data_IF_558988697181
#
_entry.id   IF_558988697181
#
_cell.length_a   1.000
_cell.length_b   1.000
_cell.length_c   1.000
_cell.angle_alpha   90.00
_cell.angle_beta   90.00
_cell.angle_gamma   90.00
#
_symmetry.space_group_name_H-M   'P 1'
#
loop_
_entity.id
_entity.type
_entity.pdbx_description
1 polymer ?
#
# COMPACT_ATOMS: atom_id res chain seq x y z
N UNK A 1 14.92 -0.50 8.23
CA UNK A 1 13.73 -1.62 7.90
C UNK A 1 12.59 -1.50 9.03
N UNK A 2 11.92 -1.26 8.85
CA UNK A 2 10.44 -1.53 9.99
C UNK A 2 9.16 -1.98 9.64
N UNK A 3 8.76 -2.48 10.54
CA UNK A 3 7.45 -3.69 10.45
C UNK A 3 6.34 -2.64 10.34
N UNK A 4 5.50 -3.00 9.62
CA UNK A 4 4.40 -2.54 9.34
C UNK A 4 2.89 -2.97 8.69
N UNK A 5 1.61 -2.51 9.05
CA UNK A 5 0.81 -3.46 9.01
C UNK A 5 0.71 -3.32 7.04
N UNK A 6 0.05 -3.99 6.31
CA UNK A 6 0.14 -4.39 4.94
C UNK A 6 -1.46 -4.65 4.77
N UNK A 7 -2.64 -3.39 4.69
CA UNK A 7 -4.05 -3.90 4.21
C UNK A 7 -4.49 -4.24 2.70
N UNK A 8 -5.00 -5.34 2.18
CA UNK A 8 -5.22 -5.17 1.19
C UNK A 8 -7.22 -5.87 1.18
N UNK A 9 -7.81 -4.26 0.42
CA UNK A 9 -9.15 -4.08 0.72
C UNK A 9 -10.07 -4.93 -0.50
N UNK A 10 -10.84 -5.75 -0.25
CA UNK A 10 -12.24 -6.12 -0.90
C UNK A 10 -10.89 -6.72 -1.92
N UNK A 11 -11.32 -6.70 -3.40
CA UNK A 11 -10.57 -7.34 -4.77
C UNK A 11 -9.12 -7.36 -4.53
N UNK A 12 -8.45 -6.62 -3.51
CA UNK A 12 -7.13 -6.60 -3.92
C UNK A 12 -6.48 -7.75 -2.96
N UNK A 13 -7.28 -8.46 -1.87
CA UNK A 13 -6.82 -9.99 -1.13
C UNK A 13 -6.32 -10.76 -2.08
N UNK A 14 -6.90 -10.56 -3.20
CA UNK A 14 -6.22 -11.20 -4.39
C UNK A 14 -5.05 -11.58 -4.72
N UNK A 15 -4.42 -10.46 -4.52
CA UNK A 15 -2.85 -10.53 -4.94
C UNK A 15 -1.67 -10.96 -3.55
N UNK A 16 -2.38 -10.97 -2.55
CA UNK A 16 -1.96 -11.43 -0.96
C UNK A 16 -2.42 -12.60 -0.35
N UNK A 17 -3.48 -13.17 -0.67
CA UNK A 17 -4.33 -14.17 -0.32
C UNK A 17 -4.55 -13.68 1.27
N UNK A 18 -4.54 -12.47 1.62
CA UNK A 18 -5.22 -11.89 2.80
C UNK A 18 -5.31 -10.67 3.07
N UNK A 19 -6.04 -10.09 3.62
CA UNK A 19 -6.63 -8.84 4.33
C UNK A 19 -5.80 -7.74 4.73
N UNK A 20 -4.60 -8.41 5.90
CA UNK A 20 -3.72 -7.66 6.06
C UNK A 20 -2.41 -8.79 6.35
N UNK A 21 -1.37 -8.46 6.69
CA UNK A 21 -0.31 -8.83 6.90
C UNK A 21 0.98 -7.91 7.38
N UNK A 22 1.73 -8.44 8.25
CA UNK A 22 2.82 -7.46 8.91
C UNK A 22 3.80 -7.35 7.86
N UNK A 23 4.60 -6.97 7.58
CA UNK A 23 5.97 -6.59 6.94
C UNK A 23 6.95 -5.75 7.30
N UNK A 24 8.44 -6.50 7.44
CA UNK A 24 9.20 -5.56 7.67
C UNK A 24 10.01 -4.52 5.65
N UNK A 25 9.51 -3.08 5.75
CA UNK A 25 9.48 -2.75 5.02
C UNK A 25 10.84 -1.62 4.74
N UNK A 26 11.34 -0.92 4.07
CA UNK A 26 12.00 0.50 3.88
C UNK A 26 11.40 1.53 4.36
N UNK A 27 11.37 2.49 5.50
CA UNK A 27 11.32 3.39 6.04
C UNK A 27 10.73 4.26 5.12
N UNK A 28 11.43 4.61 3.72
CA UNK A 28 11.24 5.50 3.04
C UNK A 28 9.42 4.83 2.28
N UNK A 29 8.71 5.50 2.09
CA UNK A 29 7.33 4.96 2.20
C UNK A 29 7.23 4.74 0.45
N UNK A 30 7.76 5.62 -0.54
CA UNK A 30 7.64 4.97 -1.67
C UNK A 30 8.25 3.55 -2.14
N UNK A 31 9.48 3.41 -1.62
CA UNK A 31 10.29 2.54 -1.44
C UNK A 31 9.74 1.31 -1.27
N UNK A 32 8.94 1.30 0.20
CA UNK A 32 8.00 0.39 0.73
C UNK A 32 6.76 -0.15 -0.16
N UNK A 33 6.20 0.95 -1.07
CA UNK A 33 5.35 0.85 -1.90
C UNK A 33 5.44 -0.07 -3.22
N UNK A 34 6.93 0.67 -3.60
CA UNK A 34 7.06 -0.36 -4.97
C UNK A 34 7.23 -1.78 -4.19
N UNK A 35 8.50 -2.25 -2.96
CA UNK A 35 8.46 -3.43 -2.22
C UNK A 35 7.50 -4.28 -2.47
N UNK A 36 6.19 -3.64 -1.76
CA UNK A 36 4.98 -4.48 -1.55
C UNK A 36 4.40 -4.73 -3.14
N UNK A 37 4.75 -3.91 -4.31
CA UNK A 37 4.05 -4.17 -5.47
C UNK A 37 4.72 -4.96 -6.09
N UNK A 38 6.05 -5.26 -5.99
CA UNK A 38 6.93 -6.56 -6.24
C UNK A 38 6.89 -7.66 -5.99
N UNK A 39 7.04 -7.70 -4.11
CA UNK A 39 6.79 -8.77 -3.35
C UNK A 39 4.98 -9.60 -4.23
N UNK A 40 4.06 -9.07 -4.11
CA UNK A 40 2.63 -9.91 -4.58
C UNK A 40 2.35 -9.63 -6.16
N UNK A 41 3.59 -9.22 -6.73
CA UNK A 41 3.45 -9.27 -8.15
C UNK A 41 2.18 -8.20 -8.83
N UNK A 42 1.89 -7.34 -7.70
CA UNK A 42 0.77 -6.19 -8.22
C UNK A 42 0.95 -5.57 -9.11
N UNK A 43 0.19 -6.16 -10.35
CA UNK A 43 0.14 -5.28 -11.45
C UNK A 43 -0.51 -3.95 -12.00
N UNK A 44 0.71 -3.17 -11.20
CA UNK A 44 -0.22 -1.63 -10.68
C UNK A 44 -0.51 -0.75 -11.73
N UNK A 45 0.78 -1.02 -12.77
CA UNK A 45 0.71 0.13 -13.49
C UNK A 45 -0.09 0.32 -15.01
N UNK A 46 -0.85 -1.39 -14.96
CA UNK A 46 -1.70 -1.91 -15.57
C UNK A 46 -3.23 -1.75 -15.57
N UNK A 47 -3.24 -0.64 -14.88
CA UNK A 47 -4.70 -0.15 -14.51
C UNK A 47 -5.03 -0.14 -13.32
N UNK A 48 -4.37 -1.06 -12.30
CA UNK A 48 -4.81 -1.24 -10.75
C UNK A 48 -4.60 0.57 -10.18
N UNK A 49 -3.40 1.20 -10.66
CA UNK A 49 -3.15 2.58 -10.26
C UNK A 49 -3.97 3.80 -10.36
N UNK A 50 -5.00 3.55 -11.52
CA UNK A 50 -6.32 4.30 -11.94
C UNK A 50 -7.34 4.16 -10.86
N UNK A 51 -7.44 2.61 -10.71
CA UNK A 51 -8.73 2.22 -9.94
C UNK A 51 -8.17 1.86 -7.95
N UNK A 52 -7.40 2.11 -7.75
CA UNK A 52 -6.47 1.74 -6.61
C UNK A 52 -6.38 2.70 -5.80
N UNK A 53 -6.56 3.28 -4.21
CA UNK A 53 -5.79 4.34 -3.71
C UNK A 53 -5.10 3.29 -3.22
N UNK A 54 -4.06 4.38 -2.67
CA UNK A 54 -2.91 3.93 -1.19
C UNK A 54 -2.94 4.60 -0.06
N UNK A 55 -3.76 4.59 0.72
CA UNK A 55 -3.57 5.01 2.21
C UNK A 55 -2.23 4.84 3.15
N UNK A 56 -1.67 5.29 4.10
CA UNK A 56 -0.73 5.26 4.89
C UNK A 56 -1.26 6.38 6.17
N UNK A 57 -1.86 5.49 7.03
CA UNK A 57 -2.31 5.98 8.23
C UNK A 57 -3.27 6.88 8.10
N UNK A 58 -3.82 6.33 7.45
CA UNK A 58 -5.47 7.00 6.72
C UNK A 58 -5.25 8.40 5.85
N UNK A 59 -4.28 8.66 5.75
CA UNK A 59 -3.87 9.70 4.12
C UNK A 59 -3.15 9.53 3.23
N UNK A 60 -3.91 9.82 2.08
CA UNK A 60 -3.06 9.88 0.86
C UNK A 60 -2.03 9.20 0.85
N UNK A 61 -1.19 8.05 0.25
CA UNK A 61 0.02 8.10 0.03
C UNK A 61 0.92 9.45 -0.26
N UNK A 62 0.28 9.92 -1.32
CA UNK A 62 1.02 11.21 -1.89
C UNK A 62 1.52 12.15 -0.88
N UNK A 63 0.28 12.74 -0.21
CA UNK A 63 0.01 13.74 1.05
C UNK A 63 1.15 13.08 1.87
N UNK A 64 1.75 11.58 2.11
CA UNK A 64 2.27 11.83 3.35
C UNK A 64 3.53 11.31 2.85
N UNK A 65 3.76 10.97 1.78
CA UNK A 65 5.05 11.10 0.66
C UNK A 65 5.76 12.30 0.60
N UNK A 66 4.49 13.05 0.24
CA UNK A 66 4.79 15.04 0.01
C UNK A 66 5.41 15.38 1.38
N UNK A 67 4.65 15.18 2.65
CA UNK A 67 5.01 15.46 4.32
C UNK A 67 7.15 15.68 4.32
N UNK A 68 7.26 14.55 4.07
CA UNK A 68 8.49 13.75 4.13
C UNK A 68 8.73 13.04 5.21
N UNK A 69 7.48 12.72 5.73
CA UNK A 69 7.77 11.55 7.08
C UNK A 69 8.25 10.13 6.60
N UNK A 70 8.58 9.05 7.48
CA UNK A 70 9.08 8.29 7.72
C UNK A 70 8.37 7.15 7.84
N UNK A 71 8.22 6.24 7.64
CA UNK A 71 7.10 5.19 7.63
C UNK A 71 7.50 5.23 9.31
N UNK A 72 7.15 4.00 10.45
CA UNK A 72 7.08 3.78 11.60
C UNK A 72 6.54 2.50 12.13
N UNK A 73 7.28 1.98 12.77
CA UNK A 73 6.11 0.39 13.62
C UNK A 73 5.06 0.50 14.13
N UNK A 74 4.54 0.02 13.19
CA UNK A 74 3.16 -0.19 13.43
C UNK A 74 2.09 0.37 12.49
N UNK A 75 3.00 1.62 11.52
CA UNK A 75 1.89 2.52 10.58
C UNK A 75 1.36 1.21 9.56
N UNK A 76 0.19 1.83 9.10
CA UNK A 76 -0.42 0.61 8.14
C UNK A 76 -0.63 1.51 6.79
N UNK A 77 -0.39 0.28 5.80
CA UNK A 77 -0.31 0.75 4.25
C UNK A 77 -1.77 -0.23 4.19
N UNK A 78 -2.55 0.55 2.97
CA UNK A 78 -3.31 0.13 2.52
C UNK A 78 -3.79 0.44 1.33
N UNK A 79 -4.22 -1.00 0.64
CA UNK A 79 -4.57 -0.80 -1.32
C UNK A 79 -6.27 -0.74 -1.15
N UNK A 80 -6.69 0.25 -1.32
CA UNK A 80 -8.01 0.28 -1.48
C UNK A 80 -8.42 0.76 -2.90
N UNK A 81 -9.47 -0.42 -3.45
CA UNK A 81 -9.88 -0.17 -4.28
C UNK A 81 -10.83 1.15 -4.48
N UNK A 82 -11.11 1.90 -5.76
CA UNK A 82 -12.34 2.62 -5.97
C UNK A 82 -13.04 2.42 -6.84
N UNK A 83 -14.31 2.40 -5.91
CA UNK A 83 -15.13 1.86 -6.79
C UNK A 83 -15.86 2.84 -7.80
N UNK A 84 -15.25 3.29 -8.64
CA UNK A 84 -15.36 3.97 -9.88
C UNK A 84 -15.98 4.13 -10.37
N UNK A 85 -16.86 3.95 -10.67
CA UNK A 85 -16.95 3.78 -11.83
C UNK A 85 -17.07 3.45 -12.71
N UNK A 86 -17.30 2.85 -12.16
CA UNK A 86 -17.70 2.10 -13.24
C UNK A 86 -16.95 2.16 -14.03
#
# INVERSE_FOLDING_TARGET
MVEVKVRFITRMQRYSGQREIRMELPSDPNHAIDTIIAKFHIPWKDNLEKSTRIFINKKFSATYIKSGELLKKDDVIAFIPISGGG
#
